data_IF_627112072312
#
_entry.id   IF_627112072312
#
_cell.length_a   1.000
_cell.length_b   1.000
_cell.length_c   1.000
_cell.angle_alpha   90.00
_cell.angle_beta   90.00
_cell.angle_gamma   90.00
#
_symmetry.space_group_name_H-M   'P 1'
#
loop_
_entity.id
_entity.type
_entity.pdbx_description
1 polymer ?
#
# COMPACT_ATOMS: atom_id res chain seq x y z
N UNK A 1 -24.30 1.63 0.20
CA UNK A 1 -23.17 2.04 -0.32
C UNK A 1 -23.71 1.66 -2.17
N UNK A 2 -23.95 0.95 -2.37
CA UNK A 2 -23.90 1.05 -3.92
C UNK A 2 -25.57 0.69 -4.12
N UNK A 3 -26.07 1.61 -4.12
CA UNK A 3 -27.33 2.24 -4.44
C UNK A 3 -27.28 3.19 -5.94
N UNK A 4 -28.46 2.37 -6.09
CA UNK A 4 -28.66 3.61 -7.97
C UNK A 4 -28.22 5.18 -7.86
N UNK A 5 -28.65 5.49 -6.76
CA UNK A 5 -28.06 7.08 -6.14
C UNK A 5 -26.44 7.03 -5.97
N UNK A 6 -25.43 6.23 -6.00
CA UNK A 6 -24.16 5.86 -6.03
C UNK A 6 -23.42 5.54 -7.47
N UNK A 7 -24.10 5.02 -8.53
CA UNK A 7 -23.65 4.10 -9.41
C UNK A 7 -22.64 4.85 -10.54
N UNK A 8 -21.71 6.81 -10.03
CA UNK A 8 -21.54 7.56 -10.38
C UNK A 8 -20.06 7.10 -9.68
N UNK A 9 -20.28 7.06 -8.70
CA UNK A 9 -18.74 6.67 -7.44
C UNK A 9 -18.59 5.14 -6.96
N UNK A 10 -19.68 4.53 -7.77
CA UNK A 10 -18.92 2.90 -7.72
C UNK A 10 -18.29 3.02 -9.12
N UNK A 11 -18.99 3.52 -10.30
CA UNK A 11 -18.11 3.34 -11.38
C UNK A 11 -17.02 4.14 -11.21
N UNK A 12 -16.62 5.22 -10.87
CA UNK A 12 -15.47 5.50 -10.47
C UNK A 12 -14.89 4.78 -10.18
N UNK A 13 -14.54 4.01 -8.69
CA UNK A 13 -13.85 3.35 -7.80
C UNK A 13 -13.72 1.93 -8.63
N UNK A 14 -14.37 1.24 -9.30
CA UNK A 14 -14.48 0.12 -9.38
C UNK A 14 -13.90 0.05 -11.22
N UNK A 15 -14.19 0.86 -12.25
CA UNK A 15 -13.88 1.01 -13.18
C UNK A 15 -13.35 2.04 -13.65
N UNK A 16 -13.46 3.71 -13.81
CA UNK A 16 -12.91 4.36 -14.21
C UNK A 16 -11.26 4.69 -13.78
N UNK A 17 -11.20 4.28 -12.11
CA UNK A 17 -10.10 4.18 -11.80
C UNK A 17 -8.70 3.21 -12.64
N UNK A 18 -8.88 2.26 -12.87
CA UNK A 18 -8.22 1.07 -13.88
C UNK A 18 -8.03 1.62 -15.54
N UNK A 19 -9.06 2.18 -16.27
CA UNK A 19 -8.92 2.27 -17.70
C UNK A 19 -8.32 3.58 -17.56
N UNK A 20 -8.45 4.77 -16.74
CA UNK A 20 -8.27 6.13 -16.87
C UNK A 20 -6.58 6.66 -16.12
N UNK A 21 -6.62 5.20 -15.51
CA UNK A 21 -4.99 5.14 -14.59
C UNK A 21 -3.92 5.91 -15.42
N UNK A 22 -2.92 6.98 -15.33
CA UNK A 22 -2.24 7.26 -15.95
C UNK A 22 -1.17 6.88 -15.65
N UNK A 23 -0.12 7.15 -16.02
CA UNK A 23 1.35 6.24 -15.34
C UNK A 23 2.26 8.20 -15.20
N UNK A 24 2.83 7.79 -13.90
CA UNK A 24 3.18 9.02 -12.93
C UNK A 24 4.30 9.15 -14.16
N UNK A 25 4.22 10.89 -14.11
CA UNK A 25 4.80 11.37 -14.33
C UNK A 25 6.41 11.35 -14.49
N UNK A 26 7.63 11.57 -14.95
CA UNK A 26 8.93 11.70 -14.58
C UNK A 26 9.32 12.45 -13.40
N UNK A 27 8.97 13.86 -14.34
CA UNK A 27 8.93 15.06 -12.33
C UNK A 27 8.09 14.34 -11.17
N UNK A 28 7.26 13.77 -11.70
CA UNK A 28 6.04 13.59 -10.58
C UNK A 28 6.92 12.41 -9.56
N UNK A 29 7.82 11.41 -10.36
CA UNK A 29 8.38 10.21 -9.96
C UNK A 29 9.54 10.63 -9.14
N UNK A 30 10.58 11.85 -9.67
CA UNK A 30 11.72 12.58 -9.24
C UNK A 30 11.36 13.23 -7.71
N UNK A 31 10.66 13.32 -7.64
CA UNK A 31 9.83 13.96 -6.05
C UNK A 31 9.98 12.82 -4.86
N UNK A 32 10.14 11.84 -5.31
CA UNK A 32 10.65 10.87 -4.63
C UNK A 32 12.32 10.61 -3.74
N UNK A 33 12.02 11.02 -2.91
CA UNK A 33 13.13 10.74 -2.15
C UNK A 33 13.70 9.47 -1.05
N UNK A 34 12.76 8.93 -1.03
CA UNK A 34 13.10 7.47 -0.21
C UNK A 34 13.40 6.31 -0.86
N UNK A 35 14.50 5.00 -0.70
CA UNK A 35 14.13 4.44 -1.23
C UNK A 35 12.88 3.69 -1.74
N UNK A 36 12.90 2.77 -2.74
CA UNK A 36 11.51 2.33 -2.70
C UNK A 36 11.58 0.68 -3.49
N UNK A 37 10.96 -0.23 -2.47
CA UNK A 37 10.51 -1.94 -2.98
C UNK A 37 9.37 -1.75 -3.49
N UNK A 38 9.43 -2.47 -4.92
CA UNK A 38 8.02 -2.93 -5.40
C UNK A 38 7.98 -4.44 -5.51
N UNK A 39 6.57 -4.66 -4.93
CA UNK A 39 6.37 -6.20 -5.19
C UNK A 39 5.41 -6.71 -5.41
N UNK A 40 5.35 -7.66 -6.44
CA UNK A 40 4.20 -8.19 -7.26
C UNK A 40 4.19 -9.76 -7.19
N UNK A 41 2.96 -9.97 -7.51
CA UNK A 41 2.52 -11.82 -7.59
C UNK A 41 2.51 -11.93 -8.79
N UNK A 42 3.29 -13.42 -9.16
CA UNK A 42 3.44 -13.47 -10.79
C UNK A 42 1.89 -14.51 -11.26
N UNK A 43 0.77 -14.69 -9.98
CA UNK A 43 -0.69 -15.43 -10.48
C UNK A 43 -1.53 -13.85 -10.50
N UNK A 44 -1.10 -12.70 -10.31
CA UNK A 44 -1.75 -12.08 -10.01
C UNK A 44 -2.98 -11.80 -11.38
N UNK A 45 -4.15 -11.94 -11.20
CA UNK A 45 -4.89 -11.96 -12.54
C UNK A 45 -5.30 -10.29 -12.82
N UNK A 46 -4.97 -9.51 -11.85
CA UNK A 46 -5.69 -8.17 -11.72
C UNK A 46 -4.35 -7.30 -12.50
N UNK A 47 -3.66 -7.36 -12.39
CA UNK A 47 -1.70 -7.02 -13.20
C UNK A 47 -1.29 -7.74 -13.51
N UNK A 48 -0.36 -7.62 -14.60
CA UNK A 48 0.16 -8.63 -15.40
C UNK A 48 1.40 -7.81 -14.87
N UNK A 49 2.59 -9.05 -14.91
CA UNK A 49 4.44 -8.45 -14.55
C UNK A 49 4.53 -7.67 -14.95
N UNK A 50 3.96 -6.94 -16.21
CA UNK A 50 4.86 -6.64 -17.10
C UNK A 50 4.69 -4.75 -16.60
N UNK A 51 3.35 -4.74 -15.68
CA UNK A 51 2.89 -3.74 -15.25
C UNK A 51 3.85 -2.90 -14.48
N UNK A 52 3.90 -3.84 -13.31
CA UNK A 52 5.68 -3.79 -12.58
C UNK A 52 6.96 -3.42 -12.79
N UNK A 53 6.95 -4.33 -14.09
CA UNK A 53 8.40 -4.02 -14.75
C UNK A 53 7.93 -2.42 -15.16
N UNK A 54 7.79 -2.17 -16.13
CA UNK A 54 7.61 -0.79 -16.79
C UNK A 54 7.68 -0.08 -15.88
N UNK A 55 6.65 0.02 -14.51
CA UNK A 55 6.66 1.24 -13.15
C UNK A 55 7.79 1.20 -12.99
N UNK A 56 8.78 0.15 -12.73
CA UNK A 56 10.39 -0.34 -12.34
C UNK A 56 11.30 0.59 -13.07
N UNK A 57 11.12 0.39 -14.41
CA UNK A 57 12.22 1.37 -15.30
C UNK A 57 11.53 2.91 -15.07
N UNK A 58 10.70 2.90 -14.99
CA UNK A 58 10.06 4.42 -14.95
C UNK A 58 10.89 5.11 -13.65
N UNK A 59 10.83 4.30 -12.89
CA UNK A 59 11.49 5.14 -11.67
C UNK A 59 13.32 5.19 -11.66
N UNK A 60 13.31 3.76 -12.09
CA UNK A 60 14.84 3.69 -12.41
C UNK A 60 15.22 5.28 -13.37
N UNK A 61 14.55 5.30 -14.58
CA UNK A 61 14.92 6.43 -14.69
C UNK A 61 14.66 7.99 -14.38
N UNK A 62 13.47 8.19 -13.34
CA UNK A 62 13.95 9.26 -13.07
C UNK A 62 14.81 9.39 -11.60
N UNK A 63 15.91 8.62 -11.40
CA UNK A 63 16.93 8.26 -10.15
C UNK A 63 16.62 8.37 -9.37
N UNK A 64 15.13 7.05 -8.95
CA UNK A 64 15.35 6.23 -8.12
C UNK A 64 16.02 5.58 -7.43
N UNK A 65 16.49 4.86 -6.19
CA UNK A 65 17.01 3.65 -5.49
C UNK A 65 15.79 2.96 -5.12
N UNK A 66 15.22 1.94 -6.87
CA UNK A 66 14.29 1.21 -6.27
C UNK A 66 14.66 -0.15 -6.69
N UNK A 67 14.18 -0.77 -6.04
CA UNK A 67 14.22 -2.66 -6.63
C UNK A 67 12.96 -2.82 -6.12
N UNK A 68 12.83 -4.30 -7.54
CA UNK A 68 12.03 -5.26 -7.97
C UNK A 68 11.87 -6.41 -7.47
N UNK A 69 10.80 -6.94 -6.74
CA UNK A 69 10.62 -8.47 -6.23
C UNK A 69 9.80 -8.97 -6.77
N UNK A 70 9.68 -10.32 -7.45
CA UNK A 70 8.26 -10.99 -8.02
C UNK A 70 8.36 -12.15 -6.59
N UNK A 71 6.83 -12.03 -6.48
CA UNK A 71 6.53 -13.23 -5.66
C UNK A 71 6.06 -14.45 -6.41
N UNK A 72 6.40 -15.48 -6.08
CA UNK A 72 6.19 -16.83 -7.13
C UNK A 72 4.87 -17.30 -6.77
N UNK A 73 4.01 -17.42 -7.59
CA UNK A 73 2.64 -17.95 -7.01
C UNK A 73 1.95 -16.92 -6.38
N UNK A 74 2.07 -16.12 -6.45
CA UNK A 74 1.19 -15.10 -5.56
C UNK A 74 0.38 -14.46 -6.48
N UNK A 75 -1.18 -13.75 -5.42
CA UNK A 75 -2.24 -13.79 -6.67
C UNK A 75 -1.77 -12.05 -6.13
N UNK A 76 -2.81 -11.46 -6.70
CA UNK A 76 -3.65 -9.74 -6.77
C UNK A 76 -3.02 -9.16 -5.22
N UNK A 77 -3.84 -9.92 -3.92
CA UNK A 77 -3.95 -9.74 -2.89
C UNK A 77 -2.67 -10.54 -1.94
N UNK A 78 -1.23 -10.67 -2.64
CA UNK A 78 0.03 -11.24 -1.90
C UNK A 78 0.01 -11.02 -0.87
N UNK A 79 -0.06 -9.65 0.01
CA UNK A 79 0.29 -9.41 1.27
C UNK A 79 -0.91 -10.06 2.35
N UNK A 80 -2.13 -10.69 1.74
CA UNK A 80 -2.96 -11.00 2.70
C UNK A 80 -2.67 -13.14 2.43
N UNK A 81 -2.51 -13.04 1.08
CA UNK A 81 -2.38 -14.72 0.99
C UNK A 81 -0.86 -15.43 1.16
N UNK A 82 -0.13 -14.53 1.03
CA UNK A 82 1.44 -14.83 1.14
C UNK A 82 1.93 -13.84 2.20
N UNK A 83 1.66 -13.72 3.17
CA UNK A 83 2.26 -12.61 4.33
C UNK A 83 3.75 -13.09 4.87
N UNK A 84 3.74 -14.10 4.95
CA UNK A 84 5.02 -15.66 5.62
C UNK A 84 5.91 -15.10 4.47
N UNK A 85 5.68 -14.96 3.42
CA UNK A 85 6.76 -14.64 2.20
C UNK A 85 6.91 -13.06 2.40
N UNK A 86 6.17 -12.37 2.21
CA UNK A 86 5.97 -10.81 2.03
C UNK A 86 6.50 -10.01 3.13
N UNK A 87 5.52 -10.48 4.47
CA UNK A 87 6.15 -9.65 5.69
C UNK A 87 7.63 -9.54 5.70
N UNK A 88 8.70 -10.89 5.78
CA UNK A 88 10.48 -10.81 6.06
C UNK A 88 10.86 -9.92 4.48
N UNK A 89 10.26 -9.56 3.57
CA UNK A 89 11.09 -9.03 2.47
C UNK A 89 10.57 -7.82 2.85
N UNK A 90 9.52 -7.62 3.37
CA UNK A 90 9.29 -5.76 4.14
C UNK A 90 10.30 -5.50 4.88
N UNK A 91 10.15 -6.28 5.79
CA UNK A 91 10.90 -5.95 7.07
C UNK A 91 12.76 -5.95 6.97
N UNK A 92 12.99 -6.74 6.45
CA UNK A 92 14.96 -6.24 5.97
C UNK A 92 14.78 -5.69 5.22
N UNK A 93 13.81 -5.05 3.66
CA UNK A 93 13.89 -3.51 3.44
C UNK A 93 13.56 -2.63 3.93
N UNK A 94 12.87 -2.48 5.40
CA UNK A 94 13.13 -1.06 5.74
C UNK A 94 14.49 -1.33 6.72
N UNK A 95 14.53 -2.39 7.72
CA UNK A 95 15.21 -2.76 8.32
C UNK A 95 16.92 -2.11 7.81
N UNK A 96 16.94 -2.75 5.92
CA UNK A 96 18.17 -1.72 5.73
C UNK A 96 18.16 -0.48 5.16
N UNK A 97 16.95 0.33 5.50
CA UNK A 97 17.18 1.45 5.08
C UNK A 97 16.92 2.47 6.39
N UNK A 98 16.54 1.82 7.93
CA UNK A 98 16.89 2.81 9.13
C UNK A 98 18.45 2.58 9.24
N UNK A 99 18.76 4.20 9.15
CA UNK A 99 20.22 4.49 9.50
C UNK A 99 20.59 4.45 10.99
N UNK A 100 19.54 4.77 11.97
CA UNK A 100 19.44 4.99 13.34
C UNK A 100 18.72 3.71 14.05
N UNK A 101 19.35 2.84 13.85
CA UNK A 101 18.42 1.52 14.41
C UNK A 101 18.59 1.59 15.78
N UNK A 102 19.57 2.08 16.48
CA UNK A 102 19.47 2.29 18.29
C UNK A 102 18.38 3.11 19.12
N UNK A 103 17.85 4.70 18.07
CA UNK A 103 17.05 5.31 18.38
C UNK A 103 15.48 4.73 17.62
N UNK A 104 15.01 3.59 16.99
CA UNK A 104 14.07 2.94 17.19
C UNK A 104 13.21 2.90 18.23
N UNK A 105 11.86 3.82 18.53
CA UNK A 105 10.97 3.66 19.29
C UNK A 105 9.61 2.70 19.10
N UNK A 106 9.49 1.77 19.85
CA UNK A 106 7.97 0.96 19.60
C UNK A 106 7.29 1.73 20.47
N UNK A 107 6.12 2.35 19.44
CA UNK A 107 4.97 2.99 20.61
C UNK A 107 4.65 2.16 21.11
N UNK A 108 4.30 2.79 22.28
CA UNK A 108 3.46 1.68 23.71
C UNK A 108 1.97 2.14 23.12
N UNK A 109 1.51 3.01 22.96
CA UNK A 109 -0.04 3.67 21.96
C UNK A 109 -0.08 3.77 20.86
N UNK A 110 -0.86 2.72 20.07
CA UNK A 110 -1.00 2.93 18.71
C UNK A 110 -2.42 3.64 18.93
N UNK A 111 -2.89 4.90 18.48
CA UNK A 111 -4.13 5.52 18.02
C UNK A 111 -4.65 5.69 16.72
N UNK A 112 -5.76 4.95 16.44
CA UNK A 112 -5.72 5.36 14.80
C UNK A 112 -6.17 7.25 14.85
N UNK A 113 -6.12 7.36 13.83
CA UNK A 113 -6.16 8.82 13.61
C UNK A 113 -7.77 8.81 13.15
N UNK A 114 -8.44 7.99 12.87
CA UNK A 114 -9.59 8.00 12.48
C UNK A 114 -10.69 7.07 14.07
N UNK A 115 -10.17 6.87 15.15
CA UNK A 115 -10.59 6.45 16.27
C UNK A 115 -11.94 7.59 16.55
N UNK A 116 -12.09 8.39 16.38
CA UNK A 116 -13.06 9.56 16.74
C UNK A 116 -14.34 9.26 15.83
N UNK A 117 -13.85 9.37 14.46
CA UNK A 117 -14.50 9.12 13.38
C UNK A 117 -15.62 7.82 13.53
N UNK A 118 -14.72 7.02 13.57
CA UNK A 118 -15.18 5.57 13.46
C UNK A 118 -16.33 5.42 14.57
N UNK A 119 -15.47 5.96 15.52
CA UNK A 119 -16.87 5.78 16.88
C UNK A 119 -17.94 6.40 17.12
N UNK A 120 -18.40 7.91 16.60
CA UNK A 120 -19.34 8.66 15.73
C UNK A 120 -20.16 7.84 14.58
N UNK A 121 -19.79 7.11 14.21
CA UNK A 121 -20.11 6.23 13.20
C UNK A 121 -20.30 4.93 13.32
N UNK A 122 -20.28 4.78 14.99
CA UNK A 122 -20.93 3.53 15.61
C UNK A 122 -19.78 2.57 15.70
N UNK A 123 -18.84 2.62 15.55
CA UNK A 123 -17.63 1.20 15.35
C UNK A 123 -17.13 1.57 17.22
N UNK A 124 -17.72 0.53 17.63
CA UNK A 124 -16.99 0.57 19.45
C UNK A 124 -15.99 -0.79 19.42
N UNK A 125 -14.57 -0.03 20.27
CA UNK A 125 -13.69 -0.93 20.09
C UNK A 125 -13.57 -1.82 21.00
N UNK A 126 -14.70 -2.12 22.20
CA UNK A 126 -14.76 -3.20 22.84
C UNK A 126 -15.47 -4.12 22.89
N UNK A 127 -16.13 -4.14 21.49
CA UNK A 127 -16.84 -5.26 20.86
C UNK A 127 -16.00 -6.14 19.92
N UNK A 128 -15.81 -7.26 20.33
CA UNK A 128 -15.34 -8.16 19.72
C UNK A 128 -16.47 -8.59 17.76
N UNK A 129 -15.95 -7.77 16.99
CA UNK A 129 -16.12 -8.44 15.53
C UNK A 129 -15.82 -9.31 15.69
N UNK A 130 -17.41 -10.49 15.10
CA UNK A 130 -17.55 -11.58 15.44
C UNK A 130 -16.94 -12.51 13.90
N UNK A 131 -16.65 -11.42 13.03
CA UNK A 131 -15.94 -11.74 12.03
C UNK A 131 -14.60 -11.42 11.68
N UNK A 132 -13.79 -11.09 12.92
CA UNK A 132 -12.23 -10.71 12.95
C UNK A 132 -11.44 -12.34 13.22
N UNK A 133 -11.82 -13.22 12.22
CA UNK A 133 -10.89 -13.79 12.16
C UNK A 133 -10.04 -13.63 11.55
N UNK A 134 -9.02 -14.05 12.96
CA UNK A 134 -7.16 -13.82 12.99
C UNK A 134 -6.25 -12.04 12.34
N UNK A 135 -5.70 -12.17 13.40
CA UNK A 135 -5.21 -10.39 13.55
C UNK A 135 -4.58 -10.34 12.21
N UNK A 136 -5.34 -9.83 11.49
CA UNK A 136 -4.30 -9.02 10.38
C UNK A 136 -3.40 -7.83 10.80
N UNK A 137 -2.11 -8.50 11.37
CA UNK A 137 -1.25 -7.69 11.43
C UNK A 137 -0.44 -6.79 10.54
N UNK A 138 -1.37 -5.36 10.19
CA UNK A 138 -1.27 -4.81 8.93
C UNK A 138 -0.32 -3.51 9.55
N UNK A 139 1.39 -4.08 9.49
CA UNK A 139 2.28 -2.46 9.98
C UNK A 139 2.63 -2.01 9.22
N UNK A 140 1.74 -0.69 9.69
CA UNK A 140 2.35 0.62 9.26
C UNK A 140 3.58 1.38 10.13
N UNK A 141 4.39 0.97 9.52
CA UNK A 141 5.79 1.72 9.48
C UNK A 141 5.53 3.25 9.81
N UNK A 142 5.21 4.13 10.34
CA UNK A 142 5.18 5.45 9.76
C UNK A 142 6.50 6.15 9.56
N UNK A 143 6.30 6.21 8.20
CA UNK A 143 6.59 7.08 7.47
C UNK A 143 6.54 7.22 5.81
N UNK A 144 5.05 8.00 6.26
CA UNK A 144 4.16 8.58 5.47
C UNK A 144 4.34 10.36 4.75
N UNK A 145 5.52 9.98 4.02
CA UNK A 145 5.22 11.75 3.55
C UNK A 145 4.17 11.88 2.47
N UNK A 146 3.04 11.79 2.75
CA UNK A 146 2.33 11.95 1.56
C UNK A 146 2.66 12.69 0.71
N UNK A 147 2.15 12.50 -0.78
CA UNK A 147 2.33 13.37 -1.72
C UNK A 147 0.88 13.03 -2.34
N UNK A 148 -0.20 13.12 -2.28
CA UNK A 148 -1.12 13.15 -3.20
C UNK A 148 -1.92 14.36 -2.97
N UNK A 149 -1.32 15.80 -3.75
CA UNK A 149 -1.55 16.81 -4.12
C UNK A 149 -2.20 16.66 -5.34
N UNK A 150 -3.74 16.24 -5.30
CA UNK A 150 -4.58 16.28 -6.27
C UNK A 150 -4.85 17.81 -5.84
N UNK A 151 -4.58 18.74 -6.58
CA UNK A 151 -5.07 19.84 -6.82
C UNK A 151 -5.80 19.93 -8.27
N UNK A 152 -6.83 20.24 -8.03
CA UNK A 152 -7.85 20.68 -9.07
C UNK A 152 -8.03 22.34 -10.12
#
# INVERSE_FOLDING_TARGET
NWSPEHFKEYRLTSYDIFLHRRAHSQQALSRISCPVKLLYGTNSMVYPAKYSEELFESMQQAGLNVSLQAVSNAPHYLCVDHGNDVNPLIHDFIWACVNDKENITIPTSIVSPWNEALQEDGWCPDVKNEFDDEFITVSFVCLFRFLLTMEH
#
